data_IF_327591787370
#
_entry.id   IF_327591787370
#
_cell.length_a   1.000
_cell.length_b   1.000
_cell.length_c   1.000
_cell.angle_alpha   90.00
_cell.angle_beta   90.00
_cell.angle_gamma   90.00
#
_symmetry.space_group_name_H-M   'P 1'
#
loop_
_entity.id
_entity.type
_entity.pdbx_description
1 polymer ?
#
# COMPACT_ATOMS: atom_id res chain seq x y z
N UNK A 1 -7.96 -12.99 34.43
CA UNK A 1 -7.09 -12.87 34.03
C UNK A 1 -6.86 -12.62 33.11
N UNK A 2 -6.69 -12.28 33.10
CA UNK A 2 -6.48 -11.79 32.84
C UNK A 2 -5.54 -11.45 32.20
N UNK A 3 -5.54 -11.96 31.93
CA UNK A 3 -4.88 -11.45 31.70
C UNK A 3 -4.64 -11.49 29.98
N UNK A 4 -4.41 -12.72 29.96
CA UNK A 4 -4.90 -12.85 28.46
C UNK A 4 -5.18 -11.23 28.07
N UNK A 5 -5.12 -10.16 28.83
CA UNK A 5 -5.38 -8.62 28.55
C UNK A 5 -4.07 -8.47 27.49
N UNK A 6 -2.81 -8.82 27.66
CA UNK A 6 -1.52 -8.78 27.29
C UNK A 6 -1.76 -9.30 25.93
N UNK A 7 -2.73 -10.21 26.02
CA UNK A 7 -2.67 -10.61 24.49
C UNK A 7 -3.36 -9.98 23.44
N UNK A 8 -4.56 -9.82 24.22
CA UNK A 8 -5.22 -8.90 23.22
C UNK A 8 -4.39 -7.63 22.64
N UNK A 9 -3.68 -6.74 23.72
CA UNK A 9 -3.15 -5.49 23.31
C UNK A 9 -1.55 -6.00 22.62
N UNK A 10 -1.50 -7.15 22.41
CA UNK A 10 -0.44 -7.57 21.10
C UNK A 10 -0.93 -7.79 19.80
N UNK A 11 -2.04 -8.02 19.76
CA UNK A 11 -2.49 -7.85 18.53
C UNK A 11 -3.04 -6.35 17.77
N UNK A 12 -2.14 -6.33 16.44
CA UNK A 12 -2.76 -5.55 15.78
C UNK A 12 -4.12 -4.99 15.38
N UNK A 13 -4.29 -3.98 15.55
CA UNK A 13 -6.05 -3.76 15.10
C UNK A 13 -5.91 -3.64 13.30
N UNK A 14 -5.31 -3.26 12.48
CA UNK A 14 -4.87 -3.18 11.67
C UNK A 14 -3.76 -3.63 11.06
N UNK A 15 -3.47 -4.83 9.95
CA UNK A 15 -2.32 -5.15 9.45
C UNK A 15 -2.06 -5.56 7.97
N UNK A 16 -0.92 -4.53 7.09
CA UNK A 16 -0.89 -4.93 6.15
C UNK A 16 -0.03 -6.44 5.97
N UNK A 17 0.18 -7.07 4.82
CA UNK A 17 1.02 -8.03 5.08
C UNK A 17 1.11 -8.52 3.29
N UNK A 18 2.55 -9.47 2.62
CA UNK A 18 2.25 -9.73 1.63
C UNK A 18 2.79 -11.52 1.45
N UNK A 19 2.12 -11.91 0.37
CA UNK A 19 2.56 -13.16 0.01
C UNK A 19 3.95 -13.75 -0.30
N UNK A 20 4.14 -12.88 -0.87
CA UNK A 20 5.41 -12.15 -1.29
C UNK A 20 6.46 -11.94 -1.18
N UNK A 21 6.63 -11.62 0.11
CA UNK A 21 7.79 -10.99 0.76
C UNK A 21 7.45 -10.42 2.52
N UNK A 22 8.15 -10.91 3.27
CA UNK A 22 8.14 -9.89 4.55
C UNK A 22 8.62 -9.33 4.60
N UNK A 23 8.01 -8.44 6.10
CA UNK A 23 8.56 -6.85 6.73
C UNK A 23 10.24 -7.26 6.28
N UNK A 24 10.52 -6.24 5.78
CA UNK A 24 11.95 -6.07 5.29
C UNK A 24 12.78 -6.28 4.76
N UNK A 25 12.07 -7.69 3.60
CA UNK A 25 12.43 -8.84 3.11
C UNK A 25 12.94 -8.02 2.06
N UNK A 26 13.26 -8.95 0.86
CA UNK A 26 13.71 -8.99 -0.89
C UNK A 26 12.30 -8.69 -1.43
N UNK A 27 11.79 -7.56 -2.14
CA UNK A 27 10.72 -7.91 -3.03
C UNK A 27 10.98 -8.50 -4.25
N UNK A 28 10.76 -9.96 -4.81
CA UNK A 28 10.66 -10.87 -5.68
C UNK A 28 11.14 -9.84 -7.24
N UNK A 29 12.65 -10.25 -7.71
CA UNK A 29 12.98 -9.59 -8.89
C UNK A 29 11.74 -9.37 -9.51
N UNK A 30 10.56 -10.03 -10.14
CA UNK A 30 9.68 -10.06 -11.24
C UNK A 30 8.58 -8.93 -11.07
N UNK A 31 8.76 -8.55 -9.43
CA UNK A 31 7.92 -7.08 -9.50
C UNK A 31 8.57 -6.21 -9.76
N UNK A 32 9.97 -5.61 -10.11
CA UNK A 32 10.94 -5.04 -10.65
C UNK A 32 9.97 -4.35 -11.40
N UNK A 33 10.48 -2.99 -12.10
CA UNK A 33 9.69 -2.04 -13.14
C UNK A 33 10.40 -3.04 -14.80
N UNK A 34 11.25 -3.39 -14.71
CA UNK A 34 12.15 -3.66 -15.88
C UNK A 34 12.58 -5.16 -15.96
N UNK A 35 11.80 -6.06 -14.88
CA UNK A 35 11.75 -7.36 -14.31
C UNK A 35 10.59 -8.12 -15.09
N UNK A 36 9.57 -7.74 -15.51
CA UNK A 36 8.15 -8.15 -15.49
C UNK A 36 7.03 -7.19 -15.00
N UNK A 37 7.22 -6.60 -13.98
CA UNK A 37 6.50 -4.89 -13.32
C UNK A 37 5.17 -6.02 -12.88
N UNK A 38 5.20 -7.41 -12.27
CA UNK A 38 4.34 -7.68 -12.05
C UNK A 38 4.02 -7.29 -10.26
N UNK A 39 2.78 -6.99 -10.41
CA UNK A 39 2.21 -6.63 -8.98
C UNK A 39 2.64 -7.39 -7.71
N UNK A 40 3.08 -7.06 -6.54
CA UNK A 40 2.94 -8.05 -5.16
C UNK A 40 1.71 -8.25 -4.59
N UNK A 41 1.47 -9.50 -4.19
CA UNK A 41 0.09 -9.47 -3.27
C UNK A 41 0.22 -8.68 -2.20
N UNK A 42 -0.74 -7.72 -2.06
CA UNK A 42 -1.08 -6.94 -0.68
C UNK A 42 -2.16 -7.56 -0.23
N UNK A 43 -2.26 -7.92 0.61
CA UNK A 43 -3.22 -8.30 2.14
C UNK A 43 -3.72 -7.38 2.88
N UNK A 44 -4.73 -6.74 3.67
CA UNK A 44 -4.77 -6.53 5.07
C UNK A 44 -6.08 -7.14 5.83
N UNK A 45 -5.48 -7.28 7.02
CA UNK A 45 -6.31 -7.96 8.00
C UNK A 45 -6.42 -7.21 9.42
N UNK A 46 -7.64 -6.92 9.28
CA UNK A 46 -8.10 -6.28 10.85
C UNK A 46 -8.81 -6.71 11.70
N UNK A 47 -8.89 -5.72 12.92
CA UNK A 47 -10.01 -6.26 14.44
C UNK A 47 -11.87 -5.70 12.98
N UNK A 48 -12.89 -6.57 13.29
CA UNK A 48 -13.58 -6.59 13.13
C UNK A 48 -14.31 -4.77 13.72
N UNK A 49 -13.60 -4.55 14.96
CA UNK A 49 -14.46 -3.38 15.20
C UNK A 49 -14.28 -2.15 14.60
N UNK A 50 -12.85 -2.11 13.54
CA UNK A 50 -12.74 -1.10 12.37
C UNK A 50 -13.58 -0.93 11.25
N UNK A 51 -14.37 -0.27 11.62
CA UNK A 51 -16.08 -0.15 10.31
C UNK A 51 -15.32 0.59 9.63
N UNK A 52 -14.30 0.30 8.87
CA UNK A 52 -14.10 0.75 7.32
C UNK A 52 -15.00 0.46 6.14
N UNK A 53 -15.05 1.91 5.65
CA UNK A 53 -16.30 1.51 4.27
C UNK A 53 -15.37 1.92 2.99
N UNK A 54 -13.59 1.81 2.95
CA UNK A 54 -13.16 1.48 1.93
C UNK A 54 -11.54 1.63 2.64
N UNK A 55 -10.60 1.30 1.65
CA UNK A 55 -9.01 1.47 1.74
C UNK A 55 -8.55 2.19 0.84
N UNK A 56 -6.72 2.69 1.41
CA UNK A 56 -6.11 2.76 0.00
C UNK A 56 -5.31 2.68 0.90
N UNK A 57 -3.99 2.41 -0.67
CA UNK A 57 -2.76 2.03 -0.57
C UNK A 57 -1.91 3.18 -1.66
N UNK A 58 -0.60 3.01 -0.64
CA UNK A 58 0.28 4.01 -0.93
C UNK A 58 1.97 3.67 -0.87
N UNK A 59 2.33 3.31 -2.59
CA UNK A 59 3.74 2.71 -2.38
C UNK A 59 4.50 3.62 -2.84
N UNK A 60 5.65 3.90 -1.87
CA UNK A 60 6.48 4.99 -2.73
C UNK A 60 8.43 4.57 -2.17
N UNK A 61 9.02 5.37 -2.34
CA UNK A 61 10.16 4.88 -2.63
C UNK A 61 10.92 6.35 -1.73
N UNK A 62 11.42 6.73 -0.61
CA UNK A 62 11.81 8.01 0.30
C UNK A 62 13.53 7.99 -0.35
N UNK A 63 13.93 6.34 -0.60
CA UNK A 63 15.35 6.68 -1.10
C UNK A 63 15.55 6.89 -2.14
N UNK A 64 14.55 7.32 -2.97
CA UNK A 64 14.66 7.90 -4.46
C UNK A 64 15.26 9.46 -4.49
N UNK A 65 14.88 10.11 -3.21
CA UNK A 65 15.76 11.54 -2.47
C UNK A 65 16.62 12.10 -3.21
N UNK A 66 17.70 10.74 -2.71
CA UNK A 66 19.07 11.04 -3.08
C UNK A 66 19.29 10.23 -4.39
N UNK A 67 18.74 10.04 -5.44
CA UNK A 67 18.87 9.62 -6.52
C UNK A 67 18.74 10.58 -7.43
N UNK A 68 17.48 10.69 -7.63
CA UNK A 68 17.07 11.44 -8.28
C UNK A 68 16.14 12.78 -7.57
N UNK A 69 16.20 13.16 -6.36
CA UNK A 69 15.52 14.25 -6.13
C UNK A 69 14.02 14.23 -5.77
N UNK A 70 13.58 13.44 -5.20
CA UNK A 70 11.90 13.54 -4.86
C UNK A 70 11.69 11.63 -4.42
N UNK A 71 11.39 11.79 -3.74
CA UNK A 71 10.61 10.63 -2.91
C UNK A 71 9.22 9.97 -4.25
N UNK A 72 9.73 9.04 -4.87
CA UNK A 72 8.80 7.97 -6.10
C UNK A 72 7.84 7.29 -5.70
N UNK A 73 6.80 7.57 -6.52
CA UNK A 73 5.20 7.37 -6.09
C UNK A 73 5.25 5.84 -6.87
N UNK A 74 5.30 4.88 -6.59
CA UNK A 74 5.31 3.56 -7.21
C UNK A 74 3.67 3.08 -7.75
N UNK A 75 2.95 3.61 -6.66
CA UNK A 75 1.98 2.58 -6.91
C UNK A 75 0.56 3.02 -5.65
N UNK A 76 -0.67 3.61 -6.51
CA UNK A 76 -1.30 4.42 -5.75
C UNK A 76 -3.15 3.57 -5.64
N UNK A 77 -3.49 2.72 -4.97
CA UNK A 77 -4.60 1.97 -5.27
C UNK A 77 -5.71 2.29 -3.60
N UNK A 78 -6.90 2.40 -4.74
CA UNK A 78 -8.06 2.61 -3.89
C UNK A 78 -9.47 1.48 -3.97
N UNK A 79 -9.64 1.11 -3.12
CA UNK A 79 -10.85 -0.12 -2.86
C UNK A 79 -11.89 0.15 -1.90
N UNK A 80 -13.35 0.29 -2.41
CA UNK A 80 -14.21 -0.42 -1.53
C UNK A 80 -14.38 -1.09 -0.58
N UNK A 81 -14.54 -1.08 0.73
CA UNK A 81 -15.33 -2.40 0.98
C UNK A 81 -15.97 -3.33 1.45
N UNK A 82 -16.08 -4.08 -0.31
CA UNK A 82 -17.35 -4.67 -0.86
C UNK A 82 -16.73 -5.96 -1.39
N UNK A 83 -15.64 -6.31 -0.51
CA UNK A 83 -15.24 -8.18 -1.35
C UNK A 83 -14.82 -8.27 0.43
N UNK A 84 -14.97 -9.74 0.45
CA UNK A 84 -15.02 -11.07 1.31
C UNK A 84 -13.67 -10.71 2.18
N UNK A 85 -13.36 -10.60 3.65
CA UNK A 85 -12.00 -10.77 4.21
C UNK A 85 -11.91 -11.38 3.84
N UNK A 86 -9.89 -11.67 4.12
CA UNK A 86 -9.20 -10.05 3.60
C UNK A 86 -9.41 -9.53 2.95
N UNK A 87 -8.99 -8.13 3.24
CA UNK A 87 -8.85 -7.13 1.41
C UNK A 87 -7.76 -7.23 1.21
N UNK A 88 -7.57 -7.53 -0.74
CA UNK A 88 -6.61 -7.84 -1.05
C UNK A 88 -6.14 -6.79 -2.31
N UNK A 89 -5.19 -6.41 -2.36
CA UNK A 89 -5.11 -5.29 -3.67
C UNK A 89 -4.05 -6.15 -4.59
N UNK A 90 -5.35 -6.99 -5.57
CA UNK A 90 -4.76 -7.95 -6.76
C UNK A 90 -5.10 -7.11 -7.72
N UNK A 91 -4.69 -7.40 -9.05
CA UNK A 91 -5.56 -7.67 -10.30
C UNK A 91 -5.85 -9.07 -10.86
N UNK A 92 -6.95 -9.12 -11.45
CA UNK A 92 -8.05 -7.99 -11.76
C UNK A 92 -8.60 -7.60 -10.47
N UNK A 93 -9.68 -6.74 -9.93
CA UNK A 93 -10.17 -6.47 -8.98
C UNK A 93 -11.17 -4.90 -9.18
N UNK A 94 -11.95 -4.60 -7.94
CA UNK A 94 -12.39 -3.47 -7.67
C UNK A 94 -11.76 -2.57 -7.63
N UNK A 95 -10.47 -2.42 -7.87
CA UNK A 95 -9.75 -1.13 -7.20
C UNK A 95 -9.78 0.17 -8.56
N UNK A 96 -9.38 1.33 -8.18
CA UNK A 96 -9.00 2.42 -8.77
C UNK A 96 -7.93 3.34 -8.93
N UNK A 97 -6.98 2.97 -9.17
CA UNK A 97 -5.70 3.21 -9.45
C UNK A 97 -5.29 4.45 -10.05
N UNK A 98 -4.36 4.81 -9.04
CA UNK A 98 -3.89 6.24 -9.28
C UNK A 98 -2.52 6.28 -10.69
N UNK A 99 -2.10 7.36 -10.75
CA UNK A 99 -1.36 7.67 -11.06
C UNK A 99 0.19 7.92 -10.82
N UNK A 100 1.33 6.93 -11.24
CA UNK A 100 2.94 6.83 -10.34
C UNK A 100 3.26 8.06 -11.31
N UNK A 101 4.86 8.38 -10.59
CA UNK A 101 5.69 9.11 -11.10
C UNK A 101 6.40 8.64 -12.70
N UNK A 102 6.00 7.46 -12.98
CA UNK A 102 6.71 7.03 -14.58
C UNK A 102 5.60 7.44 -15.49
N UNK A 103 4.46 7.92 -14.95
CA UNK A 103 3.55 8.55 -15.81
C UNK A 103 2.63 7.59 -16.08
N UNK A 104 2.21 6.74 -15.73
CA UNK A 104 1.42 5.48 -15.63
C UNK A 104 0.42 5.29 -14.81
N UNK A 105 -0.54 5.01 -14.96
CA UNK A 105 -1.76 4.34 -13.84
C UNK A 105 -1.48 2.83 -13.72
N UNK A 106 -1.62 2.59 -12.46
CA UNK A 106 -1.49 1.13 -11.77
C UNK A 106 -0.16 1.30 -10.81
N UNK A 107 0.33 -0.10 -11.13
CA UNK A 107 1.42 -0.65 -10.32
C UNK A 107 2.78 -0.17 -11.09
N UNK A 108 3.88 0.62 -10.59
CA UNK A 108 4.83 0.87 -11.45
C UNK A 108 5.74 0.17 -10.11
N UNK A 109 6.63 -0.98 -10.52
CA UNK A 109 7.69 -1.50 -9.38
C UNK A 109 9.20 -0.99 -9.67
N UNK A 110 9.81 -1.30 -8.25
CA UNK A 110 11.23 -1.15 -8.16
C UNK A 110 12.36 -1.25 -9.45
N UNK A 111 13.09 0.08 -9.52
CA UNK A 111 13.97 0.58 -10.16
C UNK A 111 14.92 1.30 -9.80
N UNK A 112 15.54 0.77 -8.74
CA UNK A 112 16.57 1.97 -7.98
C UNK A 112 18.13 1.97 -9.08
N UNK A 113 18.33 2.64 -9.21
CA UNK A 113 19.22 3.25 -10.19
C UNK A 113 20.65 3.13 -9.77
N UNK A 114 20.66 3.41 -8.35
CA UNK A 114 22.17 3.26 -7.88
C UNK A 114 22.87 2.32 -6.77
N UNK A 115 21.31 1.91 -5.99
CA UNK A 115 22.10 0.89 -4.79
C UNK A 115 20.76 0.23 -4.38
N UNK A 116 20.43 -0.10 -3.63
CA UNK A 116 19.30 -1.17 -3.02
C UNK A 116 18.70 0.28 -2.45
N UNK A 117 17.32 0.24 -2.42
CA UNK A 117 16.58 0.92 -2.12
C UNK A 117 15.39 0.17 -0.91
N UNK A 118 14.89 1.01 0.04
CA UNK A 118 13.66 0.29 0.71
C UNK A 118 12.45 0.99 0.05
N UNK A 119 11.58 0.15 -0.33
CA UNK A 119 10.59 0.46 -0.84
C UNK A 119 8.88 0.21 0.43
N UNK A 120 8.22 1.33 0.87
CA UNK A 120 7.40 1.58 2.06
C UNK A 120 6.06 1.48 1.03
N UNK A 121 5.11 0.66 2.07
CA UNK A 121 3.72 -0.01 1.20
C UNK A 121 2.86 0.77 2.76
N UNK A 122 2.38 1.63 2.45
CA UNK A 122 1.03 2.14 3.73
C UNK A 122 -0.43 2.01 3.23
N UNK A 123 -1.10 2.02 4.09
CA UNK A 123 -2.54 1.35 3.81
C UNK A 123 -3.25 2.18 5.12
N UNK A 124 -4.26 2.50 4.26
CA UNK A 124 -5.53 3.35 5.19
C UNK A 124 -6.98 2.71 5.55
N UNK A 125 -7.68 2.65 6.26
CA UNK A 125 -9.33 2.04 6.39
C UNK A 125 -9.54 3.84 6.67
N UNK A 126 -10.82 3.90 5.85
CA UNK A 126 -11.09 4.91 5.96
C UNK A 126 -12.56 5.25 6.09
N UNK A 127 -13.35 5.84 6.55
CA UNK A 127 -14.39 5.97 7.30
C UNK A 127 -16.05 6.15 6.51
N UNK A 128 -14.94 6.86 5.13
CA UNK A 128 -16.35 6.68 4.41
C UNK A 128 -15.90 6.61 3.03
N UNK A 129 -16.49 6.39 1.87
CA UNK A 129 -15.95 6.05 0.81
C UNK A 129 -15.93 7.00 -0.26
N UNK A 130 -14.91 7.01 -0.81
CA UNK A 130 -14.03 8.22 -1.57
C UNK A 130 -14.62 8.57 -2.93
N UNK A 131 -15.80 8.62 -3.30
CA UNK A 131 -16.63 8.78 -4.73
C UNK A 131 -16.53 9.09 -5.33
N UNK A 132 -15.77 10.27 -5.22
CA UNK A 132 -15.34 11.23 -6.60
C UNK A 132 -14.17 11.06 -6.94
N UNK A 133 -13.20 9.66 -6.02
CA UNK A 133 -12.10 9.87 -6.49
C UNK A 133 -12.11 9.00 -7.66
N UNK A 134 -11.24 9.49 -8.90
CA UNK A 134 -10.70 9.04 -10.31
C UNK A 134 -9.96 8.24 -10.56
N UNK A 135 -9.90 7.16 -11.78
CA UNK A 135 -8.77 7.01 -12.15
C UNK A 135 -7.25 8.13 -12.42
N UNK A 136 -6.51 7.43 -11.57
CA UNK A 136 -5.32 8.58 -12.33
C UNK A 136 -5.15 9.64 -11.47
N UNK A 137 -5.79 9.82 -10.42
CA UNK A 137 -5.47 10.52 -9.51
C UNK A 137 -3.87 10.71 -9.11
N UNK A 138 -3.51 11.50 -8.52
CA UNK A 138 -2.04 11.93 -7.47
C UNK A 138 -2.04 11.11 -6.40
N UNK A 139 -0.87 11.32 -6.08
CA UNK A 139 -1.04 10.83 -4.29
C UNK A 139 -1.66 12.16 -3.42
N UNK A 140 -1.42 13.70 -3.68
CA UNK A 140 -1.65 14.81 -3.54
C UNK A 140 -3.41 15.04 -3.31
N UNK A 141 -3.61 14.43 -4.03
CA UNK A 141 -5.38 13.86 -4.86
C UNK A 141 -6.11 13.08 -3.79
N UNK A 142 -5.10 11.71 -3.28
CA UNK A 142 -5.61 10.83 -2.35
C UNK A 142 -5.43 11.16 -0.96
N UNK A 143 -4.41 12.21 -1.09
CA UNK A 143 -4.14 12.08 0.86
C UNK A 143 -4.80 13.15 1.00
N UNK A 144 -5.40 14.32 -0.04
CA UNK A 144 -6.37 15.32 0.49
C UNK A 144 -7.75 14.70 0.73
N UNK A 145 -8.06 13.73 -0.08
CA UNK A 145 -9.33 13.45 0.05
C UNK A 145 -9.51 12.11 1.27
N UNK A 146 -8.22 11.88 1.94
CA UNK A 146 -8.20 10.94 3.30
C UNK A 146 -8.08 12.21 4.26
N UNK A 147 -7.67 13.10 4.20
CA UNK A 147 -7.88 13.76 5.49
C UNK A 147 -9.04 13.83 6.41
N UNK A 148 -9.00 13.47 7.57
CA UNK A 148 -10.01 13.31 8.76
C UNK A 148 -10.86 12.24 8.52
N UNK A 149 -10.52 11.33 7.79
CA UNK A 149 -11.35 10.10 7.52
C UNK A 149 -10.49 8.80 7.48
N UNK A 150 -9.24 9.01 8.38
CA UNK A 150 -8.29 7.66 8.19
C UNK A 150 -8.84 7.20 9.76
N UNK A 151 -9.35 5.77 9.83
CA UNK A 151 -9.53 5.25 10.88
C UNK A 151 -8.44 4.51 11.42
N UNK A 152 -7.35 4.08 10.56
CA UNK A 152 -6.00 3.51 10.53
C UNK A 152 -5.60 3.48 9.82
N UNK A 153 -3.85 3.13 10.39
CA UNK A 153 -2.90 2.84 9.42
C UNK A 153 -1.80 2.02 9.64
N UNK A 154 -1.41 1.30 8.43
CA UNK A 154 -0.18 0.39 8.34
C UNK A 154 0.71 0.32 7.96
N UNK A 155 2.14 -0.08 7.71
CA UNK A 155 3.17 -0.11 7.04
C UNK A 155 3.63 -1.22 6.71
N UNK A 156 4.32 -1.63 6.10
CA UNK A 156 5.01 -2.56 5.40
C UNK A 156 6.19 -2.16 4.14
N UNK A 157 7.58 -2.90 4.63
CA UNK A 157 8.47 -2.28 3.64
C UNK A 157 9.28 -3.63 3.11
N UNK A 158 9.81 -3.55 1.83
CA UNK A 158 10.24 -4.19 1.17
C UNK A 158 11.60 -3.51 0.11
N UNK A 159 12.73 -4.20 0.18
CA UNK A 159 14.30 -3.60 -0.27
C UNK A 159 14.13 -4.82 -2.11
N UNK A 160 14.89 -3.84 -3.08
CA UNK A 160 14.95 -3.80 -3.89
C UNK A 160 15.72 -3.03 -4.62
N UNK A 161 16.94 -4.34 -5.20
CA UNK A 161 18.11 -4.02 -5.48
C UNK A 161 18.18 -3.66 -7.08
N UNK A 162 19.33 -2.93 -7.47
CA UNK A 162 19.78 -2.48 -8.92
C UNK A 162 19.53 -3.96 -9.85
#
# INVERSE_FOLDING_TARGET
MTLEDGDAETIPEFIISSKDFKEGGEIPKNCGYKHGNKQPQIQLQFNPSISAAAFALIMDDPDAMGAVGKVWVHWLSYRRNDAPYPINFVQPGNMIEGKTDFGEIGYGGPAPPDKRHTYVFKAYALEVDLGDLKEGYSKQELEDAMEGLILAEAKLTGTYAP
#
